data_IF_896699142409
#
_entry.id   IF_896699142409
#
_cell.length_a   1.000
_cell.length_b   1.000
_cell.length_c   1.000
_cell.angle_alpha   90.00
_cell.angle_beta   90.00
_cell.angle_gamma   90.00
#
_symmetry.space_group_name_H-M   'P 1'
#
loop_
_entity.id
_entity.type
_entity.pdbx_description
1 polymer ?
#
# COMPACT_ATOMS: atom_id res chain seq x y z
N UNK A 1 -24.54 0.65 8.78
CA UNK A 1 -25.32 1.38 7.87
C UNK A 1 -24.51 3.05 7.66
N UNK A 2 -23.78 2.96 6.54
CA UNK A 2 -23.12 3.99 5.85
C UNK A 2 -23.99 4.93 5.28
N UNK A 3 -24.20 6.04 5.87
CA UNK A 3 -25.34 6.88 5.35
C UNK A 3 -24.19 7.52 4.13
N UNK A 4 -24.69 7.29 2.77
CA UNK A 4 -23.80 7.94 1.61
C UNK A 4 -23.99 9.61 2.02
N UNK A 5 -24.73 10.16 2.61
CA UNK A 5 -24.97 11.37 2.72
C UNK A 5 -24.26 12.31 3.50
N UNK A 6 -23.85 11.92 4.73
CA UNK A 6 -22.62 12.34 5.50
C UNK A 6 -21.15 11.85 5.89
N UNK A 7 -20.84 10.41 4.44
CA UNK A 7 -19.14 10.33 4.76
C UNK A 7 -18.34 11.00 3.90
N UNK A 8 -17.02 10.41 4.31
CA UNK A 8 -16.24 11.64 3.51
C UNK A 8 -16.30 11.57 2.17
N UNK A 9 -16.61 10.51 1.45
CA UNK A 9 -16.88 11.03 -0.42
C UNK A 9 -17.96 12.19 -0.63
N UNK A 10 -19.21 12.43 0.45
CA UNK A 10 -19.96 12.82 0.11
C UNK A 10 -19.52 14.74 0.63
N UNK A 11 -18.40 14.54 1.70
CA UNK A 11 -17.74 15.81 1.65
C UNK A 11 -16.90 16.38 0.66
N UNK A 12 -16.15 15.18 0.45
CA UNK A 12 -14.72 15.52 -1.01
C UNK A 12 -15.80 15.99 -2.14
N UNK A 13 -17.34 15.30 -2.58
CA UNK A 13 -17.85 15.96 -3.38
C UNK A 13 -18.46 17.01 -3.62
N UNK A 14 -18.85 17.87 -2.17
CA UNK A 14 -19.53 19.08 -2.22
C UNK A 14 -18.22 20.14 -2.16
N UNK A 15 -17.02 20.09 -1.75
CA UNK A 15 -15.65 20.76 -1.68
C UNK A 15 -15.36 20.91 -3.05
N UNK A 16 -16.15 20.53 -4.43
CA UNK A 16 -16.35 20.84 -5.55
C UNK A 16 -14.16 20.41 -6.01
N UNK A 17 -14.27 19.88 -7.14
CA UNK A 17 -13.37 19.36 -7.54
C UNK A 17 -12.98 21.10 -8.76
N UNK A 18 -13.05 21.97 -7.82
CA UNK A 18 -12.75 22.62 -8.98
C UNK A 18 -11.34 23.00 -8.85
N UNK A 19 -10.50 22.25 -9.43
CA UNK A 19 -8.74 22.61 -10.09
C UNK A 19 -8.33 22.03 -9.02
N UNK A 20 -7.84 20.87 -8.84
CA UNK A 20 -6.67 19.95 -8.10
C UNK A 20 -5.58 20.99 -8.11
N UNK A 21 -4.64 21.12 -7.20
CA UNK A 21 -3.57 22.18 -7.07
C UNK A 21 -2.71 21.44 -8.15
N UNK A 22 -2.30 22.35 -9.36
CA UNK A 22 -1.72 21.85 -10.24
C UNK A 22 -0.10 21.91 -9.63
N UNK A 23 0.16 21.03 -8.59
CA UNK A 23 1.59 20.77 -8.00
C UNK A 23 1.97 19.58 -8.85
N UNK A 24 2.89 19.99 -9.93
CA UNK A 24 3.79 18.71 -10.76
C UNK A 24 4.87 18.80 -9.63
N UNK A 25 4.59 17.22 -9.18
CA UNK A 25 5.56 16.91 -7.81
C UNK A 25 6.86 16.27 -9.14
N UNK A 26 8.50 16.87 -8.40
CA UNK A 26 9.29 16.38 -8.89
C UNK A 26 9.91 15.28 -8.47
N UNK A 27 10.68 14.30 -9.29
CA UNK A 27 11.00 12.91 -8.83
C UNK A 27 11.65 12.91 -7.53
N UNK A 28 12.33 13.87 -7.17
CA UNK A 28 13.47 14.51 -6.12
C UNK A 28 12.67 15.19 -4.79
N UNK A 29 11.44 15.15 -4.91
CA UNK A 29 10.42 15.88 -4.01
C UNK A 29 10.47 14.93 -3.19
N UNK A 30 10.05 15.10 -1.87
CA UNK A 30 9.61 13.87 -0.79
C UNK A 30 8.59 13.49 -0.59
N UNK A 31 8.52 11.96 -0.71
CA UNK A 31 6.90 11.05 -0.96
C UNK A 31 6.77 11.23 0.33
N UNK A 32 7.15 10.21 1.13
CA UNK A 32 7.33 9.58 2.69
C UNK A 32 8.10 9.58 3.70
N UNK A 33 7.73 9.54 4.43
CA UNK A 33 8.54 9.05 5.65
C UNK A 33 8.28 7.87 6.55
N UNK A 34 9.04 7.02 6.51
CA UNK A 34 9.07 5.62 7.21
C UNK A 34 9.63 5.45 8.53
N UNK A 35 9.16 5.39 9.91
CA UNK A 35 10.09 5.21 10.85
C UNK A 35 10.26 4.01 11.41
N UNK A 36 11.30 3.63 11.76
CA UNK A 36 12.03 2.64 12.41
C UNK A 36 12.13 2.65 13.63
N UNK A 37 12.25 0.75 13.98
CA UNK A 37 11.80 0.59 15.28
C UNK A 37 12.95 1.02 16.56
N UNK A 38 14.15 1.21 16.16
CA UNK A 38 15.34 1.80 16.36
C UNK A 38 15.91 0.81 17.44
N UNK A 39 17.07 0.29 17.65
CA UNK A 39 17.29 -0.14 18.74
C UNK A 39 17.75 0.90 20.03
N UNK A 40 17.84 2.01 19.67
CA UNK A 40 18.07 3.56 20.33
C UNK A 40 16.37 3.66 20.93
N UNK A 41 16.02 4.25 22.01
CA UNK A 41 14.79 4.89 22.47
C UNK A 41 14.07 5.74 21.84
N UNK A 42 14.58 6.43 20.78
CA UNK A 42 13.76 7.40 19.48
C UNK A 42 13.59 6.59 18.23
N UNK A 43 12.31 6.53 17.60
CA UNK A 43 12.21 6.10 16.30
C UNK A 43 13.27 7.03 15.08
N UNK A 44 13.76 6.47 14.39
CA UNK A 44 14.37 7.60 13.39
C UNK A 44 13.52 7.28 11.97
N UNK A 45 13.24 8.79 11.31
CA UNK A 45 12.28 8.87 10.43
C UNK A 45 13.71 8.60 8.88
N UNK A 46 12.92 7.77 8.31
CA UNK A 46 13.60 7.27 6.67
C UNK A 46 12.78 8.01 5.80
N UNK A 47 13.54 9.22 5.14
CA UNK A 47 12.54 10.00 4.29
C UNK A 47 13.22 9.42 2.68
N UNK A 48 12.06 9.23 1.77
CA UNK A 48 12.21 8.71 1.07
C UNK A 48 11.57 9.74 -0.25
N UNK A 49 12.49 9.79 -1.75
CA UNK A 49 11.64 10.42 -2.52
C UNK A 49 10.67 10.05 -3.39
N UNK A 50 10.40 10.63 -4.33
CA UNK A 50 8.96 10.09 -5.66
C UNK A 50 9.80 9.41 -6.18
N UNK A 51 10.92 8.92 -6.63
CA UNK A 51 11.49 8.49 -7.20
C UNK A 51 12.31 7.30 -6.78
N UNK A 52 12.97 7.39 -5.53
CA UNK A 52 13.12 6.06 -4.68
C UNK A 52 12.12 5.64 -4.33
N UNK A 53 11.15 5.75 -4.12
CA UNK A 53 9.49 5.32 -3.68
C UNK A 53 9.34 4.57 -5.15
N UNK A 54 9.00 4.93 -6.00
CA UNK A 54 8.51 4.70 -7.50
C UNK A 54 9.57 3.24 -7.60
N UNK A 55 10.91 3.90 -7.52
CA UNK A 55 11.84 2.44 -7.67
C UNK A 55 11.79 1.42 -7.09
N UNK A 56 11.54 1.65 -5.47
CA UNK A 56 11.42 0.07 -5.13
C UNK A 56 10.00 -0.41 -5.62
N UNK A 57 9.13 -0.06 -5.81
CA UNK A 57 7.76 -0.74 -6.45
C UNK A 57 8.39 -1.15 -7.63
N UNK A 58 8.65 -0.31 -8.78
CA UNK A 58 9.50 -1.49 -9.94
C UNK A 58 10.36 -2.12 -10.13
N UNK A 59 11.35 -2.50 -9.10
CA UNK A 59 11.68 -3.32 -8.85
C UNK A 59 11.19 -4.47 -7.95
N UNK A 60 10.00 -4.68 -7.35
CA UNK A 60 9.53 -5.52 -6.65
C UNK A 60 8.72 -5.99 -7.84
N UNK A 61 7.79 -5.24 -8.60
CA UNK A 61 6.82 -5.61 -9.97
C UNK A 61 7.49 -6.49 -10.64
N UNK A 62 9.17 -6.20 -11.53
CA UNK A 62 9.76 -7.17 -12.23
C UNK A 62 10.33 -7.92 -11.30
N UNK A 63 10.62 -7.78 -10.06
CA UNK A 63 11.23 -9.41 -9.12
C UNK A 63 10.38 -10.04 -8.98
N UNK A 64 8.91 -9.89 -9.30
CA UNK A 64 7.87 -10.82 -8.88
C UNK A 64 6.68 -11.08 -10.26
N UNK A 65 7.36 -10.46 -11.16
CA UNK A 65 6.81 -10.58 -12.55
C UNK A 65 5.27 -10.50 -12.46
N UNK A 66 5.21 -9.17 -11.81
CA UNK A 66 3.39 -9.08 -11.53
C UNK A 66 2.91 -8.40 -12.85
N UNK A 67 1.56 -8.97 -12.85
CA UNK A 67 0.72 -8.72 -14.07
C UNK A 67 -0.47 -7.74 -13.45
N UNK A 68 -1.75 -7.48 -14.38
CA UNK A 68 -3.00 -7.03 -13.81
C UNK A 68 -3.73 -8.20 -13.23
N UNK A 69 -3.16 -9.10 -13.76
CA UNK A 69 -4.57 -10.91 -13.62
C UNK A 69 -3.74 -11.23 -11.78
N UNK A 70 -2.75 -10.78 -11.31
CA UNK A 70 -2.37 -11.13 -10.20
C UNK A 70 -2.86 -10.63 -8.60
N UNK A 71 -2.95 -11.32 -7.61
CA UNK A 71 -3.87 -11.18 -6.83
C UNK A 71 -2.69 -11.14 -5.31
N UNK A 72 -2.71 -10.01 -4.59
CA UNK A 72 -1.66 -10.16 -3.59
C UNK A 72 -2.30 -10.04 -2.55
N UNK A 73 -2.31 -10.98 -1.60
CA UNK A 73 -2.70 -11.09 -0.24
C UNK A 73 -1.38 -10.65 0.78
N UNK A 74 -2.48 -9.47 1.50
CA UNK A 74 -1.40 -8.46 2.45
C UNK A 74 -2.18 -7.97 3.70
N UNK A 75 -1.28 -8.62 4.95
CA UNK A 75 -2.24 -8.42 5.89
C UNK A 75 -1.46 -7.62 6.94
N UNK A 76 -0.19 -7.70 6.66
CA UNK A 76 0.80 -6.77 7.59
C UNK A 76 -0.08 -5.21 7.38
N UNK A 77 0.35 -4.36 8.62
CA UNK A 77 -0.37 -2.93 8.96
C UNK A 77 0.84 -2.41 7.76
N UNK A 78 -0.23 -1.34 6.96
CA UNK A 78 0.12 -0.66 5.71
C UNK A 78 1.40 0.32 6.28
N UNK A 79 0.67 0.90 7.62
CA UNK A 79 2.01 1.67 8.20
C UNK A 79 3.48 1.12 7.91
N UNK A 80 3.51 -0.34 8.09
CA UNK A 80 5.10 -0.95 7.79
C UNK A 80 5.37 -0.52 6.35
N UNK A 81 6.59 -0.07 5.88
CA UNK A 81 7.32 0.37 4.77
C UNK A 81 7.01 -0.78 4.05
N UNK A 82 7.67 -1.77 4.16
CA UNK A 82 7.68 -2.87 3.35
C UNK A 82 5.99 -3.49 2.81
N UNK A 83 4.96 -3.10 4.03
CA UNK A 83 3.73 -2.97 3.04
C UNK A 83 3.04 -2.21 2.39
N UNK A 84 3.54 -1.37 2.55
CA UNK A 84 3.30 -0.23 1.83
C UNK A 84 3.51 0.10 0.64
N UNK A 85 5.40 0.11 0.40
CA UNK A 85 6.14 0.16 -0.59
C UNK A 85 6.81 -0.67 -1.25
N UNK A 86 6.06 -2.09 -0.75
CA UNK A 86 6.72 -3.20 -1.51
C UNK A 86 4.80 -4.11 -2.14
N UNK A 87 4.52 -3.56 -1.06
CA UNK A 87 3.08 -4.50 -1.20
C UNK A 87 2.12 -3.72 -2.68
N UNK A 88 1.42 -2.78 -1.62
CA UNK A 88 0.72 -1.74 -1.98
C UNK A 88 0.87 -1.02 -3.24
N UNK A 89 2.59 -0.35 -3.06
CA UNK A 89 2.81 0.51 -4.14
C UNK A 89 2.99 -0.36 -5.83
N UNK A 90 3.63 -1.93 -5.71
CA UNK A 90 3.48 -2.60 -6.50
C UNK A 90 2.29 -2.76 -7.57
N UNK A 91 1.23 -2.67 -6.34
CA UNK A 91 0.42 -3.71 -7.02
C UNK A 91 -0.22 -1.98 -7.69
N UNK A 92 -0.58 -0.83 -7.42
CA UNK A 92 -0.81 0.09 -8.00
C UNK A 92 -0.05 0.57 -9.14
N UNK A 93 1.05 -0.06 -9.66
CA UNK A 93 1.76 0.00 -10.33
C UNK A 93 1.83 -0.62 -11.49
N UNK A 94 1.10 -2.01 -10.85
CA UNK A 94 1.28 -3.46 -12.10
C UNK A 94 -0.71 -3.37 -12.64
N UNK A 95 -1.19 -2.87 -11.69
CA UNK A 95 -2.75 -2.64 -12.05
C UNK A 95 -3.27 -4.10 -11.70
N UNK A 96 -2.72 -4.67 -10.03
CA UNK A 96 -2.83 -6.13 -9.98
C UNK A 96 -4.10 -5.47 -8.64
N UNK A 97 -4.36 -6.99 -8.53
CA UNK A 97 -5.62 -7.20 -7.02
C UNK A 97 -4.89 -7.19 -5.78
N UNK A 98 -5.09 -6.20 -5.19
CA UNK A 98 -5.04 -5.87 -3.70
C UNK A 98 -5.96 -6.85 -2.60
N UNK A 99 -5.71 -8.02 -1.84
CA UNK A 99 -6.60 -7.93 -1.49
C UNK A 99 -6.00 -8.75 0.42
N UNK A 100 -6.37 -7.14 0.80
CA UNK A 100 -6.07 -6.54 2.05
C UNK A 100 -6.97 -7.13 3.33
N UNK A 101 -5.92 -7.86 4.31
CA UNK A 101 -6.50 -8.07 5.57
C UNK A 101 -6.37 -7.03 6.88
N UNK A 102 -7.13 -7.04 7.58
CA UNK A 102 -6.46 -5.82 8.88
C UNK A 102 -4.95 -6.47 9.47
N UNK A 103 -5.73 -7.75 9.77
CA UNK A 103 -4.68 -8.61 10.86
C UNK A 103 -4.45 -10.15 10.52
N UNK A 104 -3.34 -10.18 10.48
CA UNK A 104 -3.04 -12.19 10.07
C UNK A 104 -4.21 -12.92 11.26
N UNK A 105 -5.11 -14.17 10.44
CA UNK A 105 -5.92 -14.70 11.25
C UNK A 105 -5.80 -15.89 10.74
N UNK A 106 -4.81 -17.15 11.68
CA UNK A 106 -4.60 -18.35 11.81
C UNK A 106 -6.02 -19.13 10.85
N UNK A 107 -7.40 -18.85 11.83
CA UNK A 107 -8.58 -19.50 11.79
C UNK A 107 -9.13 -19.20 9.92
N UNK A 108 -8.70 -18.07 9.73
CA UNK A 108 -9.34 -17.75 8.12
C UNK A 108 -8.07 -17.54 7.50
N UNK A 109 -7.04 -18.15 7.53
CA UNK A 109 -6.05 -17.96 6.30
C UNK A 109 -6.70 -18.48 4.91
N UNK A 110 -6.46 -20.24 5.60
CA UNK A 110 -7.03 -20.90 4.51
C UNK A 110 -8.07 -20.41 3.48
N UNK A 111 -9.23 -20.24 4.21
CA UNK A 111 -10.46 -19.52 3.62
C UNK A 111 -10.68 -18.45 2.76
N UNK A 112 -9.46 -17.60 3.35
CA UNK A 112 -8.98 -16.76 2.42
C UNK A 112 -8.42 -16.81 0.90
N UNK A 113 -7.22 -18.05 1.26
CA UNK A 113 -6.53 -18.66 -0.08
C UNK A 113 -8.02 -19.19 -0.96
N UNK A 114 -8.74 -19.83 -0.29
CA UNK A 114 -9.92 -20.91 -0.84
C UNK A 114 -10.62 -19.69 -2.12
N UNK A 115 -11.37 -18.29 -0.63
CA UNK A 115 -12.49 -17.76 -1.30
C UNK A 115 -11.57 -16.66 -2.24
N UNK A 116 -10.55 -16.15 -2.51
CA UNK A 116 -9.86 -15.46 -3.18
C UNK A 116 -8.73 -15.41 -4.10
N UNK A 117 -8.51 -16.56 -4.09
CA UNK A 117 -7.39 -17.13 -5.01
C UNK A 117 -5.94 -16.54 -5.36
N UNK A 118 -5.50 -16.18 -3.84
CA UNK A 118 -4.46 -14.86 -4.12
C UNK A 118 -2.82 -15.69 -4.89
N UNK A 119 -2.70 -15.06 -6.11
CA UNK A 119 -1.50 -15.77 -6.38
C UNK A 119 -0.24 -15.47 -5.38
N UNK A 120 -0.13 -14.41 -5.40
CA UNK A 120 1.18 -13.77 -4.45
C UNK A 120 0.80 -13.96 -2.81
N UNK A 121 1.62 -14.62 -1.91
CA UNK A 121 1.12 -13.96 0.03
C UNK A 121 2.58 -13.60 -0.04
N UNK A 122 2.12 -12.24 0.47
CA UNK A 122 3.40 -11.50 1.46
C UNK A 122 3.31 -11.27 2.85
N UNK A 123 4.11 -12.29 3.79
CA UNK A 123 4.15 -12.32 5.34
C UNK A 123 5.70 -12.44 5.78
N UNK A 124 6.08 -12.18 7.05
CA UNK A 124 7.05 -12.03 7.48
C UNK A 124 7.05 -13.31 8.73
N UNK A 125 8.36 -14.18 8.55
CA UNK A 125 8.72 -15.00 9.97
C UNK A 125 8.21 -14.83 11.26
N UNK A 126 7.72 -15.05 11.72
CA UNK A 126 7.26 -14.58 13.71
C UNK A 126 7.35 -15.87 14.08
#
# INVERSE_FOLDING_TARGET
DRNADTGLFATLSQLGAENPPNTRNEQEDRCVICFTSGTSAQPKGVLHSFSNYQAIAQHQLDRWSLTSDDRILEFRSVSWASAHMISLNATMLSGATLLFAKNFSRSRFVSWIETYQPTIIVAVPT
#
